data_IF_935682638055
#
_entry.id   IF_935682638055
#
_cell.length_a   1.000
_cell.length_b   1.000
_cell.length_c   1.000
_cell.angle_alpha   90.00
_cell.angle_beta   90.00
_cell.angle_gamma   90.00
#
_symmetry.space_group_name_H-M   'P 1'
#
loop_
_entity.id
_entity.type
_entity.pdbx_description
1 polymer ?
#
# COMPACT_ATOMS: atom_id res chain seq x y z
N UNK A 1 -21.95 22.95 -12.56
CA UNK A 1 -21.19 22.28 -11.27
C UNK A 1 -20.49 20.74 -12.26
N UNK A 2 -19.33 21.08 -12.00
CA UNK A 2 -18.84 19.26 -12.68
C UNK A 2 -18.13 18.90 -11.86
N UNK A 3 -18.71 17.66 -11.26
CA UNK A 3 -18.92 16.73 -9.62
C UNK A 3 -18.01 15.29 -10.22
N UNK A 4 -17.77 15.01 -11.46
CA UNK A 4 -18.02 13.87 -12.19
C UNK A 4 -16.11 13.87 -12.27
N UNK A 5 -15.24 12.97 -11.17
CA UNK A 5 -13.62 13.02 -11.60
C UNK A 5 -13.64 12.79 -13.10
N UNK A 6 -12.32 12.93 -13.44
CA UNK A 6 -11.69 13.28 -14.58
C UNK A 6 -11.43 11.79 -15.10
N UNK A 7 -11.87 11.31 -16.24
CA UNK A 7 -11.96 9.97 -16.52
C UNK A 7 -10.59 9.12 -17.30
N UNK A 8 -9.68 10.32 -17.18
CA UNK A 8 -8.58 10.00 -17.61
C UNK A 8 -7.51 9.44 -16.07
N UNK A 9 -8.39 10.30 -15.11
CA UNK A 9 -7.44 9.90 -13.87
C UNK A 9 -8.05 8.84 -13.24
N UNK A 10 -9.62 8.41 -13.34
CA UNK A 10 -9.96 6.67 -13.16
C UNK A 10 -9.10 6.00 -13.54
N UNK A 11 -8.91 5.72 -14.97
CA UNK A 11 -7.49 5.19 -15.78
C UNK A 11 -6.72 4.74 -15.06
N UNK A 12 -5.86 5.66 -14.73
CA UNK A 12 -4.67 5.89 -14.36
C UNK A 12 -4.91 5.34 -12.74
N UNK A 13 -5.47 5.92 -12.03
CA UNK A 13 -5.64 5.06 -10.74
C UNK A 13 -6.05 3.45 -10.63
N UNK A 14 -6.79 2.97 -11.43
CA UNK A 14 -7.47 1.67 -11.99
C UNK A 14 -6.23 1.33 -11.82
N UNK A 15 -5.37 1.55 -13.36
CA UNK A 15 -4.20 0.71 -13.64
C UNK A 15 -2.76 0.60 -12.34
N UNK A 16 -2.88 1.63 -11.55
CA UNK A 16 -2.07 1.92 -10.77
C UNK A 16 -2.50 1.02 -9.50
N UNK A 17 -3.04 0.66 -8.91
CA UNK A 17 -4.18 -0.22 -8.24
C UNK A 17 -4.07 -1.66 -9.07
N UNK A 18 -4.15 -1.93 -9.77
CA UNK A 18 -4.38 -3.23 -10.13
C UNK A 18 -2.62 -3.73 -10.33
N UNK A 19 -1.98 -2.82 -10.58
CA UNK A 19 -0.19 -3.33 -10.58
C UNK A 19 0.21 -3.66 -9.09
N UNK A 20 -0.41 -2.84 -7.68
CA UNK A 20 -0.30 -2.89 -6.69
C UNK A 20 -0.51 -3.98 -6.28
N UNK A 21 -1.86 -4.79 -6.73
CA UNK A 21 -2.42 -6.07 -5.90
C UNK A 21 -1.86 -7.24 -6.58
N UNK A 22 -1.18 -7.36 -7.50
CA UNK A 22 -0.51 -8.43 -8.46
C UNK A 22 0.88 -8.24 -7.56
N UNK A 23 1.77 -7.26 -7.27
CA UNK A 23 2.93 -7.41 -6.53
C UNK A 23 2.70 -7.64 -5.25
N UNK A 24 1.78 -7.12 -4.41
CA UNK A 24 1.48 -7.99 -2.74
C UNK A 24 1.38 -9.22 -2.96
N UNK A 25 0.23 -9.36 -3.97
CA UNK A 25 -0.19 -11.32 -4.08
C UNK A 25 0.79 -12.05 -4.27
N UNK A 26 1.78 -11.52 -5.31
CA UNK A 26 3.38 -12.04 -5.79
C UNK A 26 4.24 -12.40 -4.76
N UNK A 27 4.09 -11.63 -3.59
CA UNK A 27 5.35 -11.39 -2.85
C UNK A 27 4.38 -12.07 -1.17
N UNK A 28 3.19 -12.36 -1.25
CA UNK A 28 2.51 -13.07 -0.27
C UNK A 28 2.43 -14.58 -1.03
N UNK A 29 2.68 -15.16 -1.92
CA UNK A 29 2.33 -16.20 -2.34
C UNK A 29 4.14 -16.99 -2.19
N UNK A 30 5.09 -15.85 -2.58
CA UNK A 30 6.86 -16.34 -2.64
C UNK A 30 6.62 -16.36 -1.11
N UNK A 31 6.55 -15.67 -0.27
CA UNK A 31 6.91 -15.72 0.96
C UNK A 31 6.12 -16.94 1.54
N UNK A 32 4.69 -17.70 1.27
CA UNK A 32 4.16 -19.05 1.67
C UNK A 32 4.83 -20.21 1.04
N UNK A 33 5.17 -19.86 -0.41
CA UNK A 33 6.21 -20.96 -0.53
C UNK A 33 7.07 -21.51 -0.16
N UNK A 34 8.21 -20.36 0.68
CA UNK A 34 9.29 -20.97 1.03
C UNK A 34 9.20 -21.04 2.67
N UNK A 35 8.53 -20.27 3.09
CA UNK A 35 8.03 -21.18 4.63
C UNK A 35 7.32 -22.29 4.70
N UNK A 36 6.49 -22.85 3.59
CA UNK A 36 6.22 -24.01 3.29
C UNK A 36 7.11 -24.96 2.88
N UNK A 37 8.22 -24.19 1.85
CA UNK A 37 9.64 -25.54 2.00
C UNK A 37 9.78 -25.75 2.78
N UNK A 38 10.61 -24.72 3.22
CA UNK A 38 11.11 -25.26 4.58
C UNK A 38 10.82 -25.68 5.72
N UNK A 39 9.63 -25.56 6.14
CA UNK A 39 8.69 -26.26 6.88
C UNK A 39 8.90 -27.34 6.32
N UNK A 40 8.79 -28.00 5.25
CA UNK A 40 8.21 -29.76 4.42
C UNK A 40 9.83 -30.16 4.65
N UNK A 41 10.50 -29.24 4.22
CA UNK A 41 12.08 -29.93 4.51
C UNK A 41 12.64 -30.46 5.59
N UNK A 42 12.04 -29.50 6.51
CA UNK A 42 12.79 -29.80 8.15
C UNK A 42 11.80 -31.14 8.82
N UNK A 43 10.51 -31.23 8.25
CA UNK A 43 9.61 -32.30 8.54
C UNK A 43 10.05 -33.63 7.76
N UNK A 44 10.27 -33.44 6.74
CA UNK A 44 11.16 -34.60 6.02
C UNK A 44 12.83 -34.98 6.75
N UNK A 45 13.17 -34.23 7.36
CA UNK A 45 14.33 -34.27 7.89
C UNK A 45 14.70 -34.97 9.35
N UNK A 46 13.02 -34.55 9.84
CA UNK A 46 13.05 -34.27 11.30
C UNK A 46 11.72 -35.88 11.52
N UNK A 47 11.45 -35.98 10.44
CA UNK A 47 10.33 -37.27 10.66
C UNK A 47 8.79 -36.94 11.07
N UNK A 48 8.84 -35.60 11.58
CA UNK A 48 8.07 -35.00 12.20
C UNK A 48 6.56 -34.08 11.03
N UNK A 49 6.37 -34.57 10.13
CA UNK A 49 5.58 -34.58 9.26
C UNK A 49 3.70 -34.37 9.63
N UNK A 50 3.34 -33.29 9.61
CA UNK A 50 3.11 -32.10 9.17
C UNK A 50 3.40 -31.07 10.00
N UNK A 51 4.31 -31.34 11.31
CA UNK A 51 4.77 -30.44 12.06
C UNK A 51 5.00 -28.61 12.34
N UNK A 52 6.28 -29.00 11.40
CA UNK A 52 6.99 -27.94 11.12
C UNK A 52 6.24 -27.10 9.68
N UNK A 53 5.82 -27.54 9.03
CA UNK A 53 5.09 -27.02 8.06
C UNK A 53 4.11 -26.61 8.01
N UNK A 54 3.37 -26.68 9.35
CA UNK A 54 1.99 -26.20 9.85
C UNK A 54 2.25 -24.79 10.75
N UNK A 55 3.60 -24.93 11.47
CA UNK A 55 3.69 -23.76 12.68
C UNK A 55 4.35 -22.99 11.32
N UNK A 56 5.19 -23.21 10.37
CA UNK A 56 6.02 -22.16 9.70
C UNK A 56 4.91 -21.43 9.06
N UNK A 57 3.88 -22.05 7.89
CA UNK A 57 2.95 -21.78 7.41
C UNK A 57 2.31 -20.76 8.02
N UNK A 58 2.09 -20.97 9.55
CA UNK A 58 0.88 -20.36 10.08
C UNK A 58 1.80 -18.84 10.71
N UNK A 59 3.30 -18.92 10.88
CA UNK A 59 4.04 -18.24 11.02
C UNK A 59 4.23 -16.91 9.80
N UNK A 60 4.29 -17.71 9.24
CA UNK A 60 4.38 -16.75 7.62
C UNK A 60 3.23 -15.82 7.46
N UNK A 61 1.66 -16.51 7.63
CA UNK A 61 0.66 -15.68 7.66
C UNK A 61 0.37 -14.72 8.77
N UNK A 62 0.62 -14.96 10.05
CA UNK A 62 1.02 -13.79 11.08
C UNK A 62 1.25 -12.69 10.31
N UNK A 63 2.75 -13.01 10.31
CA UNK A 63 3.63 -12.26 10.00
C UNK A 63 3.68 -11.27 8.78
N UNK A 64 2.68 -11.73 7.26
CA UNK A 64 2.02 -11.17 6.43
C UNK A 64 1.14 -10.59 6.87
N UNK A 65 0.06 -10.69 7.59
CA UNK A 65 -0.99 -9.67 8.44
C UNK A 65 -0.39 -8.70 9.24
N UNK A 66 0.38 -8.93 9.92
CA UNK A 66 1.34 -7.86 10.64
C UNK A 66 1.93 -6.62 9.44
N UNK A 67 2.62 -7.22 8.84
CA UNK A 67 3.47 -6.51 7.91
C UNK A 67 2.06 -5.59 7.49
N UNK A 68 0.95 -6.26 6.51
CA UNK A 68 0.17 -5.21 5.91
C UNK A 68 -0.77 -4.29 6.96
N UNK A 69 -0.75 -4.61 7.92
CA UNK A 69 -1.25 -4.09 9.37
C UNK A 69 -0.48 -2.88 8.98
N UNK A 70 0.67 -2.72 9.64
CA UNK A 70 1.98 -1.63 9.51
C UNK A 70 2.07 -0.73 8.07
N UNK A 71 1.86 -1.61 6.51
CA UNK A 71 1.62 -0.96 5.90
C UNK A 71 0.57 0.27 5.48
N UNK A 72 -0.68 -0.16 6.78
CA UNK A 72 -1.42 0.85 6.36
C UNK A 72 -1.41 1.93 6.93
N UNK A 73 -0.87 2.12 7.89
CA UNK A 73 -0.85 3.02 8.81
C UNK A 73 0.52 4.03 8.10
N UNK A 74 1.28 3.37 7.51
CA UNK A 74 2.20 4.36 6.23
C UNK A 74 1.62 5.10 5.57
N UNK A 75 0.86 4.22 4.52
CA UNK A 75 -0.08 4.89 3.94
C UNK A 75 -1.05 6.01 3.96
N UNK A 76 -1.47 5.71 4.99
CA UNK A 76 -2.71 6.91 5.72
C UNK A 76 -1.44 7.79 5.96
N UNK A 77 -0.24 8.08 6.79
CA UNK A 77 0.28 9.06 6.94
C UNK A 77 0.40 10.06 5.38
N UNK A 78 0.93 9.36 4.68
CA UNK A 78 1.66 9.68 3.51
C UNK A 78 0.53 10.58 3.03
N UNK A 79 -1.15 9.92 3.02
CA UNK A 79 -2.04 10.75 2.10
C UNK A 79 -2.54 11.73 3.10
N UNK A 80 -2.42 11.93 4.40
CA UNK A 80 -2.45 13.21 5.44
C UNK A 80 -1.11 14.11 4.93
N UNK A 81 0.01 13.61 4.89
CA UNK A 81 0.81 14.80 4.30
C UNK A 81 0.51 15.34 3.25
N UNK A 82 0.28 14.48 1.87
CA UNK A 82 0.04 15.10 0.65
C UNK A 82 -1.09 15.80 0.84
N UNK A 83 -2.03 15.75 1.48
CA UNK A 83 -3.49 16.42 1.59
C UNK A 83 -2.92 17.90 1.94
N UNK A 84 -2.23 17.69 3.22
CA UNK A 84 -1.75 19.50 3.89
C UNK A 84 -0.63 19.92 2.97
N UNK A 85 -0.60 19.31 1.93
CA UNK A 85 0.60 19.92 1.25
C UNK A 85 0.03 20.46 -0.13
N UNK A 86 -1.26 20.10 -0.53
CA UNK A 86 -2.06 20.53 -1.31
C UNK A 86 -2.75 21.30 -0.82
N UNK A 87 -3.07 21.40 0.24
CA UNK A 87 -4.10 22.73 0.99
C UNK A 87 -3.01 23.86 0.81
N UNK A 88 -2.13 23.79 1.49
CA UNK A 88 -1.23 24.98 1.49
C UNK A 88 -0.80 25.43 0.12
N UNK A 89 -0.45 24.75 -0.79
CA UNK A 89 -0.21 25.19 -2.11
C UNK A 89 -1.77 25.58 -3.10
N UNK A 90 -2.61 25.31 -2.29
CA UNK A 90 -3.75 25.84 -2.99
C UNK A 90 -4.47 27.74 -2.12
N UNK A 91 -3.62 27.78 -1.24
CA UNK A 91 -3.74 28.92 -0.21
C UNK A 91 -3.05 29.98 -0.39
N UNK A 92 -1.70 29.29 -1.23
CA UNK A 92 -0.46 30.26 -1.46
C UNK A 92 -1.10 30.97 -2.83
N UNK A 93 -1.68 30.18 -3.72
CA UNK A 93 -1.84 30.69 -4.82
C UNK A 93 -3.15 31.64 -4.83
N UNK A 94 -4.29 31.58 -3.60
CA UNK A 94 -5.29 32.62 -3.38
C UNK A 94 -4.43 33.40 -2.91
N UNK A 95 -3.54 33.74 -2.47
CA UNK A 95 -3.03 35.10 -1.59
C UNK A 95 -1.96 35.51 -2.85
N UNK A 96 -1.57 35.20 -3.60
CA UNK A 96 -0.62 35.89 -4.68
C UNK A 96 -1.73 36.44 -6.05
N UNK A 97 -2.89 36.00 -5.55
CA UNK A 97 -3.96 36.30 -6.85
C UNK A 97 -4.61 37.46 -6.18
N UNK A 98 -4.80 37.67 -4.97
CA UNK A 98 -5.23 38.89 -3.94
C UNK A 98 -4.32 40.32 -4.14
N UNK A 99 -2.87 39.85 -3.62
CA UNK A 99 -2.02 41.00 -4.28
C UNK A 99 -1.77 41.33 -5.12
N UNK A 100 -1.80 40.83 -6.44
CA UNK A 100 -2.11 41.18 -7.74
C UNK A 100 -3.33 41.81 -8.08
N UNK A 101 -4.16 42.02 -7.73
CA UNK A 101 -5.51 42.10 -7.76
C UNK A 101 -5.60 43.57 -6.92
N UNK A 102 -5.39 43.76 -5.69
CA UNK A 102 -4.94 45.02 -5.08
C UNK A 102 -4.02 46.15 -5.58
N UNK A 103 -3.04 45.62 -6.29
CA UNK A 103 -2.30 46.51 -6.65
C UNK A 103 -2.39 47.00 -7.95
N UNK A 104 -3.51 47.05 -8.60
CA UNK A 104 -4.60 47.41 -9.98
C UNK A 104 -5.49 48.21 -10.00
N UNK A 105 -5.85 48.65 -8.70
CA UNK A 105 -6.50 49.91 -8.06
C UNK A 105 -5.79 51.02 -7.40
#
# INVERSE_FOLDING_TARGET
MKLLPDPERIRKASASAGDQGLGQGAEIAIGLLVFFGLGAGLDWWAGTTPLFMIAFTVFCAIGQFVRVWYGYETRMRNLEADRAHNAMAHQNNVSAGDETRGSRA
#
